data_IF_250584466341
#
_entry.id   IF_250584466341
#
_cell.length_a   1.000
_cell.length_b   1.000
_cell.length_c   1.000
_cell.angle_alpha   90.00
_cell.angle_beta   90.00
_cell.angle_gamma   90.00
#
_symmetry.space_group_name_H-M   'P 1'
#
loop_
_entity.id
_entity.type
_entity.pdbx_description
1 polymer ?
#
# COMPACT_ATOMS: atom_id res chain seq x y z
N UNK A 1 87.57 -7.03 -63.94
CA UNK A 1 87.06 -6.51 -62.78
C UNK A 1 85.37 -6.92 -62.92
N UNK A 2 84.31 -7.58 -62.33
CA UNK A 2 83.08 -7.53 -61.79
C UNK A 2 82.93 -7.98 -60.69
N UNK A 3 82.23 -7.21 -59.75
CA UNK A 3 82.01 -7.10 -58.45
C UNK A 3 80.56 -7.99 -58.52
N UNK A 4 80.26 -8.80 -58.00
CA UNK A 4 78.34 -10.12 -58.02
C UNK A 4 78.15 -8.83 -56.50
N UNK A 5 77.10 -8.67 -55.96
CA UNK A 5 76.39 -8.35 -55.51
C UNK A 5 75.33 -9.42 -54.26
N UNK A 6 75.73 -10.22 -53.20
CA UNK A 6 75.50 -10.90 -52.10
C UNK A 6 74.01 -10.78 -52.15
N UNK A 7 73.13 -11.52 -51.89
CA UNK A 7 71.76 -11.41 -51.65
C UNK A 7 71.15 -11.88 -50.36
N UNK A 8 70.86 -10.78 -49.68
CA UNK A 8 70.21 -10.95 -47.93
C UNK A 8 68.97 -11.45 -47.90
N UNK A 9 68.35 -12.53 -47.38
CA UNK A 9 67.17 -12.99 -46.74
C UNK A 9 67.19 -12.67 -45.63
N UNK A 10 65.86 -11.60 -45.51
CA UNK A 10 65.59 -11.13 -44.27
C UNK A 10 64.14 -12.17 -43.94
N UNK A 11 65.28 -12.94 -42.70
CA UNK A 11 64.08 -13.70 -42.01
C UNK A 11 62.44 -12.82 -41.45
N UNK A 12 61.50 -13.17 -41.78
CA UNK A 12 60.15 -12.24 -40.86
C UNK A 12 59.71 -13.63 -39.87
N UNK A 13 60.51 -12.72 -38.70
CA UNK A 13 59.77 -13.62 -37.43
C UNK A 13 58.40 -13.10 -37.37
N UNK A 14 57.49 -13.90 -37.28
CA UNK A 14 55.69 -13.61 -37.13
C UNK A 14 55.90 -13.40 -35.56
N UNK A 15 55.59 -12.55 -34.99
CA UNK A 15 54.48 -12.65 -33.54
C UNK A 15 53.58 -13.19 -33.46
N UNK A 16 53.10 -14.15 -33.12
CA UNK A 16 51.66 -14.51 -32.83
C UNK A 16 51.48 -13.92 -31.14
N UNK A 17 50.79 -13.04 -31.29
CA UNK A 17 49.76 -11.88 -30.40
C UNK A 17 48.79 -13.09 -29.36
N UNK A 18 48.90 -13.98 -28.66
CA UNK A 18 48.01 -14.64 -27.71
C UNK A 18 46.85 -13.56 -27.23
N UNK A 19 46.03 -12.90 -27.62
CA UNK A 19 44.89 -12.19 -26.99
C UNK A 19 44.28 -13.02 -25.75
N UNK A 20 44.91 -12.57 -25.12
CA UNK A 20 44.19 -12.88 -23.31
C UNK A 20 42.42 -12.52 -23.53
N UNK A 21 41.41 -13.20 -24.36
CA UNK A 21 40.51 -12.76 -23.67
C UNK A 21 39.68 -12.95 -22.17
N UNK A 22 40.17 -11.71 -21.19
CA UNK A 22 39.70 -12.54 -20.22
C UNK A 22 37.91 -12.12 -20.40
N UNK A 23 37.12 -13.34 -19.90
CA UNK A 23 35.84 -13.12 -19.86
C UNK A 23 35.34 -13.19 -18.45
N UNK A 24 34.72 -11.72 -18.49
CA UNK A 24 34.13 -11.07 -17.55
C UNK A 24 32.58 -11.90 -17.61
N UNK A 25 32.59 -12.57 -16.59
CA UNK A 25 31.51 -13.57 -16.27
C UNK A 25 30.56 -12.00 -15.24
N UNK A 26 29.96 -11.44 -16.09
CA UNK A 26 28.77 -10.29 -15.49
C UNK A 26 28.40 -11.59 -14.48
N UNK A 27 28.17 -11.51 -13.15
CA UNK A 27 26.81 -11.90 -12.79
C UNK A 27 25.38 -11.09 -12.91
N UNK A 28 25.31 -11.85 -13.66
CA UNK A 28 23.70 -11.51 -14.44
C UNK A 28 22.93 -11.39 -13.18
N UNK A 29 22.28 -10.63 -12.43
CA UNK A 29 21.14 -10.76 -11.22
C UNK A 29 20.16 -10.97 -12.53
N UNK A 30 19.62 -12.24 -12.09
CA UNK A 30 18.00 -12.25 -12.76
C UNK A 30 17.14 -10.99 -12.39
N UNK A 31 16.86 -10.18 -13.85
CA UNK A 31 15.96 -9.58 -13.73
C UNK A 31 14.73 -9.76 -13.18
N UNK A 32 13.69 -10.42 -12.00
CA UNK A 32 12.57 -10.47 -12.01
C UNK A 32 11.74 -9.99 -12.70
N UNK A 33 11.92 -10.26 -13.84
CA UNK A 33 10.58 -9.64 -15.01
C UNK A 33 9.11 -10.07 -14.25
N UNK A 34 8.42 -9.29 -13.78
CA UNK A 34 7.26 -9.19 -13.24
C UNK A 34 5.90 -8.81 -14.11
N UNK A 35 5.34 -9.94 -15.15
CA UNK A 35 3.88 -9.51 -15.73
C UNK A 35 3.07 -9.36 -15.08
N UNK A 36 2.50 -8.44 -15.01
CA UNK A 36 0.88 -7.77 -15.25
C UNK A 36 -0.07 -8.90 -14.91
N UNK A 37 -0.47 -9.35 -13.84
CA UNK A 37 -1.56 -10.08 -13.73
C UNK A 37 -2.99 -9.62 -13.37
N UNK A 38 -4.10 -10.11 -13.27
CA UNK A 38 -5.56 -10.14 -13.11
C UNK A 38 -6.25 -11.31 -12.89
N UNK A 39 -6.26 -11.39 -11.36
CA UNK A 39 -6.74 -12.55 -10.50
C UNK A 39 -7.97 -12.47 -10.09
N UNK A 40 -8.85 -13.14 -10.21
CA UNK A 40 -10.69 -12.98 -10.04
C UNK A 40 -11.15 -13.43 -8.51
N UNK A 41 -11.91 -12.81 -8.16
CA UNK A 41 -12.36 -13.16 -6.73
C UNK A 41 -13.73 -12.78 -6.45
N UNK A 42 -14.61 -13.70 -5.25
CA UNK A 42 -15.15 -13.81 -5.35
C UNK A 42 -15.47 -13.46 -4.12
N UNK A 43 -15.56 -11.91 -3.98
CA UNK A 43 -15.59 -10.79 -2.95
C UNK A 43 -15.68 -9.50 -3.39
N UNK A 44 -16.27 -8.32 -2.22
CA UNK A 44 -16.10 -7.29 -2.47
C UNK A 44 -14.84 -6.62 -1.74
N UNK A 45 -13.71 -6.76 -2.24
CA UNK A 45 -13.00 -5.80 -1.38
C UNK A 45 -12.71 -4.44 -1.57
N UNK A 46 -11.89 -4.31 -0.68
CA UNK A 46 -11.90 -2.44 -0.31
C UNK A 46 -10.09 -2.54 0.02
N UNK A 47 -9.78 -3.30 1.15
CA UNK A 47 -8.52 -3.09 2.05
C UNK A 47 -7.42 -3.97 0.93
N UNK A 48 -5.92 -4.02 1.29
CA UNK A 48 -5.07 -4.99 0.69
C UNK A 48 -4.35 -4.60 1.32
N UNK A 49 -3.37 -5.82 1.90
CA UNK A 49 -2.01 -5.76 2.87
C UNK A 49 -1.39 -7.08 1.84
N UNK A 50 0.23 -6.56 2.06
CA UNK A 50 1.05 -7.83 1.64
C UNK A 50 2.15 -8.33 2.89
N UNK A 51 2.07 -9.69 3.19
CA UNK A 51 3.08 -9.58 4.35
C UNK A 51 4.53 -9.93 4.12
N UNK A 52 5.22 -8.96 4.12
CA UNK A 52 7.24 -8.98 3.71
C UNK A 52 7.20 -10.09 3.69
N UNK A 53 7.30 -11.13 4.61
CA UNK A 53 7.90 -12.19 4.96
C UNK A 53 8.12 -13.06 3.75
N UNK A 54 6.86 -13.59 3.51
CA UNK A 54 6.54 -14.12 2.33
C UNK A 54 5.61 -13.90 1.33
N UNK A 55 5.62 -12.68 0.90
CA UNK A 55 4.81 -12.37 0.04
C UNK A 55 3.00 -12.50 -0.16
N UNK A 56 2.70 -13.29 0.74
CA UNK A 56 1.35 -13.68 1.18
C UNK A 56 0.08 -12.21 1.43
N UNK A 57 -0.83 -12.11 0.45
CA UNK A 57 -1.39 -10.69 -0.19
C UNK A 57 -2.76 -11.76 0.64
N UNK A 58 -3.54 -10.41 1.59
CA UNK A 58 -4.40 -10.63 2.34
C UNK A 58 -5.90 -9.60 1.57
N UNK A 59 -7.03 -9.52 1.82
CA UNK A 59 -7.91 -8.80 1.41
C UNK A 59 -8.81 -8.53 2.44
N UNK A 60 -9.95 -7.11 2.20
CA UNK A 60 -10.77 -7.13 3.12
C UNK A 60 -12.33 -7.87 2.05
N UNK A 61 -13.35 -8.77 2.49
CA UNK A 61 -14.54 -8.65 2.04
C UNK A 61 -15.74 -8.26 2.40
N UNK A 62 -16.51 -7.49 1.82
CA UNK A 62 -17.50 -6.42 2.36
C UNK A 62 -18.65 -7.63 2.36
N UNK A 63 -18.69 -8.75 1.67
CA UNK A 63 -19.91 -9.78 1.22
C UNK A 63 -20.13 -10.49 2.61
N UNK A 64 -19.08 -11.20 3.12
CA UNK A 64 -18.75 -12.20 4.18
C UNK A 64 -18.22 -11.21 5.54
N UNK A 65 -17.77 -10.32 5.31
CA UNK A 65 -17.56 -9.46 6.92
C UNK A 65 -16.08 -10.21 7.00
N UNK A 66 -15.29 -10.70 6.36
CA UNK A 66 -13.95 -11.30 6.23
C UNK A 66 -13.19 -10.86 6.16
N UNK A 67 -11.29 -11.43 6.05
CA UNK A 67 -10.28 -11.33 5.54
C UNK A 67 -9.79 -12.29 4.82
N UNK A 68 -9.55 -12.47 3.71
CA UNK A 68 -9.21 -13.21 2.64
C UNK A 68 -7.85 -13.33 2.53
N UNK A 69 -6.80 -14.71 2.79
CA UNK A 69 -4.93 -14.83 2.15
C UNK A 69 -5.55 -15.47 1.12
N UNK A 70 -3.94 -15.17 0.17
CA UNK A 70 -3.46 -15.79 -0.78
C UNK A 70 -1.87 -16.27 -0.63
N UNK A 71 -1.41 -17.06 -0.83
CA UNK A 71 0.26 -16.98 -0.85
C UNK A 71 1.09 -16.56 -2.18
N UNK A 72 0.65 -16.03 -3.56
CA UNK A 72 0.65 -15.41 -4.72
C UNK A 72 -0.35 -14.47 -5.26
N UNK A 73 -1.16 -14.33 -4.30
CA UNK A 73 -2.03 -13.16 -4.98
C UNK A 73 -3.00 -13.90 -6.17
N UNK A 74 -3.34 -15.16 -6.51
CA UNK A 74 -4.24 -15.65 -7.48
C UNK A 74 -5.35 -16.23 -6.67
N UNK A 75 -5.43 -16.69 -5.85
CA UNK A 75 -6.25 -17.75 -5.69
C UNK A 75 -6.46 -17.57 -3.89
N UNK A 76 -7.88 -16.94 -3.60
CA UNK A 76 -7.88 -16.79 -1.90
C UNK A 76 -8.86 -17.56 -1.22
N UNK A 77 -8.58 -17.88 0.21
CA UNK A 77 -9.14 -18.64 0.96
C UNK A 77 -9.71 -17.90 2.29
N UNK A 78 -10.12 -18.13 3.00
CA UNK A 78 -10.81 -17.70 3.88
C UNK A 78 -9.34 -17.62 5.26
N UNK A 79 -9.19 -16.48 5.63
CA UNK A 79 -8.39 -16.27 6.44
C UNK A 79 -9.20 -15.80 8.21
N UNK A 80 -9.82 -14.75 8.47
CA UNK A 80 -10.68 -14.36 9.75
C UNK A 80 -11.70 -13.69 9.22
N UNK A 81 -12.65 -14.45 9.96
CA UNK A 81 -14.34 -13.59 10.08
C UNK A 81 -14.16 -12.33 11.48
N UNK A 82 -14.04 -11.28 10.58
CA UNK A 82 -14.94 -9.91 11.42
C UNK A 82 -16.21 -10.05 12.24
N UNK A 83 -15.94 -9.68 13.82
CA UNK A 83 -17.31 -9.61 13.95
C UNK A 83 -18.16 -8.79 13.51
N UNK A 84 -19.69 -9.24 13.30
CA UNK A 84 -20.69 -8.14 12.72
C UNK A 84 -21.64 -7.34 13.61
N UNK A 85 -22.33 -6.10 13.10
CA UNK A 85 -22.59 -5.67 13.76
C UNK A 85 -24.73 -5.57 13.53
N UNK A 86 -25.38 -6.10 14.51
CA UNK A 86 -26.73 -5.90 13.85
C UNK A 86 -27.38 -5.01 13.52
N UNK A 87 -27.69 -5.25 12.10
CA UNK A 87 -28.18 -3.95 11.46
C UNK A 87 -27.39 -2.91 11.08
N UNK A 88 -26.56 -3.19 10.76
CA UNK A 88 -25.36 -2.35 9.65
C UNK A 88 -25.01 -3.29 8.96
N UNK A 89 -24.37 -2.68 7.62
CA UNK A 89 -23.72 -3.24 6.59
C UNK A 89 -22.37 -3.68 6.55
N UNK A 90 -22.04 -5.07 6.20
CA UNK A 90 -20.65 -4.61 6.22
C UNK A 90 -19.75 -3.63 5.26
N UNK A 91 -18.54 -3.36 6.39
CA UNK A 91 -17.18 -2.32 5.30
C UNK A 91 -16.22 -2.51 6.11
N UNK A 92 -15.65 -3.35 5.75
CA UNK A 92 -14.32 -3.65 6.07
C UNK A 92 -13.31 -2.52 5.64
N UNK A 93 -12.44 -2.02 5.93
CA UNK A 93 -11.15 -1.08 5.80
C UNK A 93 -9.85 -1.41 5.43
N UNK A 94 -8.95 -0.95 5.33
CA UNK A 94 -7.72 -1.13 5.04
C UNK A 94 -6.86 -2.15 5.80
N UNK A 95 -6.40 -3.00 5.84
CA UNK A 95 -5.31 -3.77 6.06
C UNK A 95 -3.52 -3.51 6.45
N UNK A 96 -3.37 -3.36 7.96
CA UNK A 96 -1.37 -3.70 7.89
C UNK A 96 -1.28 -4.50 8.61
N UNK A 97 -0.21 -4.96 8.50
CA UNK A 97 0.50 -5.77 9.12
C UNK A 97 1.26 -4.96 10.71
N UNK A 98 1.11 -5.19 11.51
CA UNK A 98 1.65 -4.97 12.81
C UNK A 98 3.49 -5.16 13.18
N UNK A 99 3.30 -6.32 12.71
CA UNK A 99 4.30 -7.25 12.50
C UNK A 99 4.58 -8.11 11.78
N UNK A 100 5.68 -9.14 11.52
CA UNK A 100 5.66 -10.35 11.26
C UNK A 100 4.30 -11.44 10.80
N UNK A 101 3.46 -11.73 11.73
CA UNK A 101 2.30 -12.30 12.06
C UNK A 101 1.05 -11.61 12.28
N UNK A 102 1.34 -10.33 12.81
CA UNK A 102 -0.26 -9.47 13.66
C UNK A 102 -0.26 -8.91 12.14
N UNK A 103 -1.64 -9.45 11.64
CA UNK A 103 -2.59 -8.41 10.58
C UNK A 103 -3.47 -7.61 11.80
N UNK A 104 -3.74 -6.16 11.04
CA UNK A 104 -4.50 -5.28 11.96
C UNK A 104 -5.46 -4.71 10.53
N UNK A 105 -6.53 -4.53 11.14
CA UNK A 105 -7.93 -4.53 10.67
C UNK A 105 -8.74 -3.09 10.72
N UNK A 106 -9.34 -2.40 9.94
CA UNK A 106 -10.40 -1.68 10.54
C UNK A 106 -12.00 -1.57 9.98
N UNK A 107 -13.21 -1.67 10.52
CA UNK A 107 -14.46 -1.88 10.22
C UNK A 107 -14.37 -0.61 10.16
N UNK A 108 -14.99 0.03 9.04
CA UNK A 108 -15.64 1.46 9.17
C UNK A 108 -16.51 2.11 9.82
N UNK A 109 -17.31 1.06 10.29
CA UNK A 109 -18.51 1.27 11.28
C UNK A 109 -19.65 2.84 10.69
N UNK A 110 -21.03 2.08 10.80
CA UNK A 110 -21.83 3.53 10.65
C UNK A 110 -22.42 3.57 11.75
N UNK A 111 -22.41 5.18 12.36
CA UNK A 111 -22.69 5.47 13.39
C UNK A 111 -21.65 4.96 14.41
N UNK A 112 -22.03 4.12 15.87
CA UNK A 112 -21.16 3.78 16.57
C UNK A 112 -20.47 2.57 16.51
N UNK A 113 -20.33 1.51 15.27
CA UNK A 113 -19.63 0.47 15.43
C UNK A 113 -18.50 0.35 14.11
N UNK A 114 -17.71 1.31 14.59
CA UNK A 114 -16.14 1.61 14.08
C UNK A 114 -15.56 0.52 15.12
N UNK A 115 -14.70 -0.28 14.51
CA UNK A 115 -13.44 -0.73 15.54
C UNK A 115 -12.07 -1.06 14.74
N UNK A 116 -11.35 -1.59 15.14
CA UNK A 116 -9.56 -1.75 15.19
C UNK A 116 -9.53 -3.44 15.55
N UNK A 117 -9.21 -4.52 14.86
CA UNK A 117 -9.07 -5.52 15.04
C UNK A 117 -7.13 -5.45 14.78
N UNK A 118 -7.08 -6.67 15.99
CA UNK A 118 -5.98 -7.36 15.66
C UNK A 118 -6.37 -9.11 14.89
N UNK A 119 -5.59 -9.74 13.78
CA UNK A 119 -5.41 -10.95 13.46
C UNK A 119 -4.46 -11.92 13.88
N UNK A 120 -4.22 -12.88 14.83
CA UNK A 120 -2.39 -12.84 15.18
C UNK A 120 -2.92 -14.62 14.33
N UNK A 121 -3.83 -15.06 13.50
CA UNK A 121 -3.85 -16.25 12.73
C UNK A 121 -4.83 -16.39 12.38
N UNK A 122 -5.68 -17.55 11.87
CA UNK A 122 -6.59 -17.91 11.03
C UNK A 122 -7.66 -18.15 12.25
N UNK A 123 -9.04 -17.25 11.89
CA UNK A 123 -9.92 -16.95 13.05
C UNK A 123 -9.68 -16.49 14.43
N UNK A 124 -8.69 -16.00 14.76
CA UNK A 124 -7.51 -15.57 15.68
C UNK A 124 -7.92 -13.88 15.77
N UNK A 125 -8.92 -13.64 16.19
CA UNK A 125 -9.22 -12.04 16.41
C UNK A 125 -9.64 -11.74 17.13
N UNK A 126 -9.17 -10.22 17.72
CA UNK A 126 -9.59 -9.84 18.68
C UNK A 126 -9.85 -7.85 18.22
N UNK A 127 -11.20 -7.67 19.08
CA UNK A 127 -11.00 -5.76 18.91
C UNK A 127 -10.29 -5.43 20.00
N UNK A 128 -9.47 -4.42 19.81
CA UNK A 128 -9.02 -3.29 20.50
C UNK A 128 -10.33 -2.32 21.22
N UNK A 129 -10.39 -2.28 22.77
CA UNK A 129 -10.92 -1.29 22.91
C UNK A 129 -10.36 0.14 23.43
N UNK A 130 -11.07 1.12 23.28
CA UNK A 130 -10.54 2.31 23.31
C UNK A 130 -10.96 3.38 22.46
N UNK A 131 -10.46 2.92 20.84
CA UNK A 131 -10.97 3.71 20.00
C UNK A 131 -12.21 3.99 19.71
N UNK A 132 -12.26 5.48 19.35
CA UNK A 132 -13.94 6.48 19.47
C UNK A 132 -14.67 5.44 17.87
N UNK A 133 -15.57 4.53 18.74
CA UNK A 133 -16.45 3.68 17.90
C UNK A 133 -17.86 4.73 16.77
N UNK A 134 -17.59 6.03 16.97
CA UNK A 134 -18.23 7.01 16.13
C UNK A 134 -17.22 7.69 14.92
N UNK A 135 -15.77 7.22 14.88
CA UNK A 135 -15.54 7.72 14.02
C UNK A 135 -15.74 7.00 13.07
N UNK A 136 -16.10 7.12 11.79
CA UNK A 136 -15.65 6.09 10.70
C UNK A 136 -14.21 6.49 9.81
N UNK A 137 -14.01 4.99 10.12
CA UNK A 137 -12.44 4.91 9.72
C UNK A 137 -11.77 4.29 8.39
N UNK A 138 -11.42 4.38 7.68
CA UNK A 138 -10.57 4.05 6.33
C UNK A 138 -9.43 3.38 5.88
N UNK A 139 -8.01 4.41 6.66
CA UNK A 139 -6.81 3.99 6.31
C UNK A 139 -6.06 3.86 7.35
N UNK A 140 -5.53 2.62 7.58
CA UNK A 140 -4.63 1.93 8.37
C UNK A 140 -3.30 1.75 8.06
N UNK A 141 -2.41 2.16 8.86
CA UNK A 141 -0.97 1.69 9.04
C UNK A 141 0.01 1.72 10.02
N UNK A 142 0.05 0.57 10.06
CA UNK A 142 1.22 0.59 11.64
C UNK A 142 2.69 1.10 11.14
N UNK A 143 3.49 1.58 12.41
CA UNK A 143 4.57 2.48 12.20
C UNK A 143 5.70 1.88 13.19
N UNK A 144 5.13 0.40 13.61
CA UNK A 144 5.78 -0.12 14.81
C UNK A 144 5.83 0.38 16.11
N UNK A 145 6.09 -0.60 17.16
CA UNK A 145 6.22 -0.35 18.26
C UNK A 145 4.98 -0.35 19.21
N UNK A 146 3.45 -1.32 18.44
CA UNK A 146 2.45 -0.96 19.12
C UNK A 146 1.89 0.08 18.84
N UNK A 147 2.07 1.01 17.74
CA UNK A 147 1.54 1.79 17.26
C UNK A 147 0.85 2.30 15.64
N UNK A 148 -0.51 2.44 15.81
CA UNK A 148 -1.29 2.69 14.17
C UNK A 148 -1.14 4.05 13.94
N UNK A 149 -1.43 4.58 12.82
CA UNK A 149 -1.90 5.50 12.35
C UNK A 149 -3.37 5.13 11.65
N UNK A 150 -4.20 5.86 12.16
CA UNK A 150 -5.63 5.60 11.20
C UNK A 150 -6.26 7.29 11.11
N UNK A 151 -6.91 7.08 9.55
CA UNK A 151 -7.78 8.04 8.98
C UNK A 151 -9.12 7.52 9.35
N UNK A 152 -9.55 9.10 10.16
CA UNK A 152 -11.47 9.11 10.24
C UNK A 152 -12.34 10.23 9.83
N UNK A 153 -13.41 9.89 10.09
CA UNK A 153 -14.25 11.18 9.82
C UNK A 153 -15.69 10.68 10.31
N UNK A 154 -16.19 11.82 10.57
CA UNK A 154 -18.00 12.02 11.06
C UNK A 154 -18.24 12.52 10.38
N UNK A 155 -19.49 11.99 10.14
CA UNK A 155 -20.84 13.18 9.68
C UNK A 155 -22.27 12.83 10.44
N UNK A 156 -22.28 14.03 10.98
CA UNK A 156 -23.16 14.67 11.75
C UNK A 156 -24.21 15.21 11.03
N UNK A 157 -25.36 14.73 10.91
CA UNK A 157 -26.63 15.25 10.17
C UNK A 157 -26.40 15.38 8.41
N UNK A 158 -26.74 16.88 8.05
CA UNK A 158 -26.07 17.46 7.16
C UNK A 158 -24.94 18.38 7.03
N UNK A 159 -24.19 18.33 8.16
CA UNK A 159 -22.89 19.15 8.32
C UNK A 159 -21.85 18.82 7.71
N UNK A 160 -21.04 18.96 6.71
CA UNK A 160 -19.85 19.09 6.29
C UNK A 160 -19.30 17.91 6.78
N UNK A 161 -18.76 17.45 6.66
CA UNK A 161 -17.93 15.98 6.38
C UNK A 161 -16.51 16.82 7.95
N UNK A 162 -16.15 16.39 9.00
CA UNK A 162 -14.83 16.98 9.81
C UNK A 162 -14.80 15.23 10.05
N UNK A 163 -12.95 15.38 9.52
CA UNK A 163 -12.16 14.27 9.91
C UNK A 163 -10.40 14.62 9.90
N UNK A 164 -9.62 13.85 10.08
CA UNK A 164 -8.42 13.74 10.83
C UNK A 164 -7.63 12.50 10.41
N UNK A 165 -6.53 12.33 11.51
CA UNK A 165 -5.67 11.15 11.38
C UNK A 165 -5.14 10.97 12.85
N UNK A 166 -5.66 9.78 13.55
CA UNK A 166 -5.23 9.67 14.91
C UNK A 166 -3.70 8.80 14.69
N UNK A 167 -3.20 8.98 16.09
CA UNK A 167 -2.21 7.53 16.51
C UNK A 167 -2.81 6.86 17.61
N UNK A 168 -3.25 5.68 16.90
CA UNK A 168 -3.58 4.52 18.03
C UNK A 168 -2.45 3.95 19.12
N UNK A 169 -2.10 3.84 20.04
CA UNK A 169 -1.01 3.51 20.67
C UNK A 169 -1.62 2.17 21.35
N UNK A 170 -1.57 0.77 21.04
CA UNK A 170 -2.30 -0.37 21.74
C UNK A 170 -1.15 -1.03 22.32
N UNK A 171 -2.28 -1.75 23.15
CA UNK A 171 -1.52 -3.04 24.58
C UNK A 171 -1.97 -4.71 23.65
N UNK A 172 -1.08 -5.41 22.61
CA UNK A 172 -1.29 -6.51 22.38
C UNK A 172 -1.89 -7.42 23.13
N UNK A 173 -1.73 -7.30 24.66
CA UNK A 173 -1.97 -8.51 25.70
C UNK A 173 -3.13 -8.73 26.32
N UNK A 174 -3.45 -6.93 26.65
CA UNK A 174 -4.79 -6.63 27.52
C UNK A 174 -6.11 -6.32 25.97
N UNK A 175 -5.44 -6.25 24.73
CA UNK A 175 -6.41 -5.65 23.56
C UNK A 175 -6.96 -4.31 23.78
N UNK A 176 -6.11 -3.76 24.59
CA UNK A 176 -6.55 -2.17 24.86
C UNK A 176 -6.36 -1.11 23.84
N UNK A 177 -6.47 0.07 23.81
CA UNK A 177 -5.62 1.37 23.33
C UNK A 177 -5.95 2.38 23.74
N UNK A 178 -5.03 3.52 23.19
CA UNK A 178 -4.96 4.98 23.58
C UNK A 178 -5.30 5.74 22.42
N UNK A 179 -6.43 6.43 22.35
CA UNK A 179 -6.37 7.27 20.60
C UNK A 179 -6.06 8.75 20.68
N UNK A 180 -4.98 9.27 19.95
CA UNK A 180 -4.55 10.94 20.14
C UNK A 180 -4.66 11.41 18.55
N UNK A 181 -5.16 12.23 18.41
CA UNK A 181 -5.32 13.31 17.21
C UNK A 181 -4.02 13.57 16.90
N UNK A 182 -3.85 13.16 15.51
CA UNK A 182 -2.32 14.45 15.04
C UNK A 182 -2.57 15.02 14.37
N UNK A 183 -3.81 14.99 12.64
CA UNK A 183 -4.33 16.04 11.68
C UNK A 183 -5.64 15.60 12.22
N UNK A 184 -6.38 16.91 12.06
CA UNK A 184 -7.91 17.69 12.02
C UNK A 184 -8.41 18.95 11.08
N UNK A 185 -8.69 19.08 10.43
CA UNK A 185 -9.91 19.93 9.55
C UNK A 185 -9.73 19.44 8.29
N UNK A 186 -9.51 18.15 7.79
CA UNK A 186 -9.79 17.14 7.23
C UNK A 186 -10.90 16.57 6.81
N UNK A 187 -11.08 17.29 5.13
CA UNK A 187 -13.23 16.55 4.86
C UNK A 187 -13.55 15.14 5.19
N UNK A 188 -12.86 14.46 3.91
CA UNK A 188 -13.07 12.64 4.09
C UNK A 188 -11.41 11.99 4.10
N UNK A 189 -10.73 11.49 4.77
CA UNK A 189 -9.60 11.28 4.64
C UNK A 189 -9.96 9.92 4.83
N UNK A 190 -9.03 9.49 4.01
CA UNK A 190 -9.07 7.60 3.09
C UNK A 190 -7.73 7.04 3.94
N UNK A 191 -6.70 7.36 2.26
CA UNK A 191 -5.46 6.58 2.78
C UNK A 191 -4.31 7.38 3.42
N UNK A 192 -3.34 6.51 3.88
CA UNK A 192 -2.22 6.62 4.55
C UNK A 192 -1.16 5.92 3.94
N UNK A 193 0.40 7.17 3.58
CA UNK A 193 1.49 6.41 3.65
C UNK A 193 2.60 7.41 3.88
N UNK A 194 3.41 6.28 4.50
CA UNK A 194 4.67 7.18 4.99
C UNK A 194 6.07 6.76 4.36
N UNK A 195 6.50 7.52 4.49
CA UNK A 195 8.15 7.07 3.84
C UNK A 195 9.15 8.32 4.23
N UNK A 196 10.18 7.41 5.09
CA UNK A 196 10.62 8.09 5.85
C UNK A 196 10.10 8.94 6.99
N UNK A 197 10.65 10.31 6.85
CA UNK A 197 9.36 11.64 7.68
C UNK A 197 8.41 12.24 7.48
N UNK A 198 8.16 11.62 6.10
CA UNK A 198 6.86 12.12 5.46
C UNK A 198 5.69 11.50 5.73
N UNK A 199 4.72 12.16 5.92
CA UNK A 199 3.10 11.23 6.02
C UNK A 199 2.62 11.91 4.85
N UNK A 200 1.83 10.86 4.22
CA UNK A 200 0.64 11.34 3.52
C UNK A 200 -0.53 10.74 3.53
N UNK A 201 -1.97 12.07 3.52
CA UNK A 201 -2.79 12.02 3.52
C UNK A 201 -4.07 11.48 2.52
N UNK A 202 -4.84 11.11 2.01
CA UNK A 202 -5.33 11.27 0.81
C UNK A 202 -7.26 12.36 1.73
N UNK A 203 -7.36 12.89 1.12
CA UNK A 203 -8.74 13.52 1.44
C UNK A 203 -9.75 14.15 0.02
N UNK A 204 -10.42 12.91 0.24
CA UNK A 204 -11.35 12.56 -0.85
C UNK A 204 -12.39 13.32 -0.92
N UNK A 205 -12.96 14.05 -0.31
CA UNK A 205 -13.88 14.99 0.00
C UNK A 205 -13.15 16.42 -1.05
N UNK A 206 -11.82 17.02 -0.41
CA UNK A 206 -11.16 17.75 -0.66
C UNK A 206 -10.29 17.50 -2.45
N UNK A 207 -10.22 16.49 -2.81
CA UNK A 207 -9.73 15.95 -4.10
C UNK A 207 -8.43 16.08 -4.06
N UNK A 208 -7.86 15.76 -2.86
CA UNK A 208 -5.79 16.34 -2.55
C UNK A 208 -5.42 15.02 -1.72
N UNK A 209 -4.17 15.01 -1.53
CA UNK A 209 -3.23 14.56 -0.68
C UNK A 209 -2.20 15.83 -0.09
N UNK A 210 -2.44 15.44 1.59
CA UNK A 210 -1.89 16.58 2.62
C UNK A 210 -0.60 15.85 2.61
N UNK A 211 0.74 16.84 3.08
CA UNK A 211 1.98 15.81 3.29
C UNK A 211 1.99 16.99 4.52
N UNK A 212 2.68 16.10 5.90
CA UNK A 212 3.38 16.73 7.25
C UNK A 212 4.79 15.67 7.35
N UNK A 213 5.08 16.20 8.35
CA UNK A 213 6.36 15.36 8.85
C UNK A 213 5.49 14.78 10.51
N UNK A 214 5.95 13.25 10.15
CA UNK A 214 5.49 12.11 10.93
C UNK A 214 6.36 12.73 12.36
N UNK A 215 7.47 12.75 12.46
CA UNK A 215 8.23 13.30 14.18
C UNK A 215 7.29 14.59 14.51
N UNK A 216 7.23 15.81 13.38
CA UNK A 216 6.54 16.74 14.00
C UNK A 216 5.21 16.46 14.71
N UNK A 217 4.36 15.34 13.83
CA UNK A 217 3.22 15.11 14.54
C UNK A 217 2.68 14.19 15.82
N UNK A 218 4.17 13.40 15.67
CA UNK A 218 4.15 12.43 16.98
C UNK A 218 4.67 12.74 18.60
N UNK A 219 5.69 14.47 18.12
CA UNK A 219 6.39 15.25 19.12
C UNK A 219 5.19 16.13 19.46
N UNK A 220 4.22 16.66 18.81
CA UNK A 220 3.39 17.49 19.40
C UNK A 220 2.66 17.02 20.05
N UNK A 221 1.57 17.70 21.15
CA UNK A 221 0.57 17.65 21.93
C UNK A 221 -0.80 17.71 21.53
N UNK A 222 -1.03 18.51 20.63
CA UNK A 222 -2.58 19.04 19.68
C UNK A 222 -2.26 18.64 18.74
N UNK A 223 -3.55 18.27 17.82
CA UNK A 223 -3.62 17.88 16.53
C UNK A 223 -3.34 19.41 15.71
N UNK A 224 -2.62 19.70 14.36
CA UNK A 224 -3.01 20.11 13.57
C UNK A 224 -3.52 20.17 12.14
N UNK A 225 -3.79 21.14 11.71
CA UNK A 225 -4.35 21.12 10.41
C UNK A 225 -3.43 21.31 9.46
N UNK A 226 -3.20 20.42 8.46
CA UNK A 226 -2.21 20.59 7.53
C UNK A 226 -2.44 22.16 6.98
N UNK A 227 -0.99 22.53 6.49
CA UNK A 227 -0.85 23.95 5.93
C UNK A 227 -0.77 23.88 4.49
N UNK A 228 -1.11 23.01 4.08
CA UNK A 228 -1.67 23.10 2.37
C UNK A 228 -1.43 21.34 1.65
N UNK A 229 -2.22 21.46 0.62
CA UNK A 229 -1.98 20.18 -0.50
C UNK A 229 -0.58 19.81 -0.98
N UNK A 230 -0.36 18.80 -1.09
CA UNK A 230 0.94 17.70 -1.72
C UNK A 230 0.87 17.56 -3.00
N UNK A 231 -0.44 17.69 -3.50
CA UNK A 231 -1.05 17.06 -4.70
C UNK A 231 -2.52 17.05 -5.12
N UNK A 232 -3.47 17.54 -6.20
CA UNK A 232 -4.47 17.31 -6.29
C UNK A 232 -4.71 16.49 -7.37
N UNK A 233 -5.70 15.54 -6.80
CA UNK A 233 -6.15 14.60 -7.11
C UNK A 233 -7.35 13.88 -6.96
N UNK A 234 -8.07 13.67 -8.41
CA UNK A 234 -9.09 13.05 -8.32
C UNK A 234 -9.95 12.37 -7.26
N UNK A 235 -10.69 12.06 -6.38
CA UNK A 235 -10.86 10.91 -5.53
C UNK A 235 -10.35 10.11 -5.21
N UNK A 236 -8.99 10.35 -4.46
CA UNK A 236 -8.27 9.60 -4.00
C UNK A 236 -8.51 8.61 -2.91
N UNK A 237 -8.02 7.37 -3.05
CA UNK A 237 -8.12 5.95 -2.13
C UNK A 237 -7.44 6.13 -0.71
N UNK A 238 -6.84 4.65 -0.86
CA UNK A 238 -6.35 4.31 -0.16
C UNK A 238 -4.66 4.22 -0.63
N UNK A 239 -3.77 4.19 -0.12
CA UNK A 239 -2.26 4.35 -0.82
C UNK A 239 -1.42 3.43 -0.01
N UNK A 240 -0.26 3.45 -0.77
CA UNK A 240 0.96 2.33 -0.22
C UNK A 240 1.88 3.39 -1.38
N UNK A 241 3.60 3.08 -0.89
CA UNK A 241 4.20 3.89 -0.90
C UNK A 241 5.51 3.09 -1.19
N UNK A 242 6.46 2.95 -2.36
CA UNK A 242 7.59 2.66 -2.46
C UNK A 242 8.62 3.02 -1.96
N UNK A 243 9.63 1.89 -1.31
CA UNK A 243 10.73 2.32 -1.50
C UNK A 243 12.09 3.80 -1.84
N UNK A 244 11.10 4.28 -3.31
CA UNK A 244 11.68 5.31 -3.97
C UNK A 244 10.51 6.75 -3.52
N UNK A 245 9.72 6.51 -2.21
CA UNK A 245 9.16 7.54 -2.09
C UNK A 245 7.69 7.70 -3.38
N UNK A 246 7.70 6.67 -4.42
CA UNK A 246 6.68 7.10 -5.09
C UNK A 246 5.28 6.55 -4.56
N UNK A 247 4.00 7.44 -4.35
CA UNK A 247 2.51 6.88 -4.21
C UNK A 247 1.75 6.52 -4.86
N UNK A 248 0.99 5.67 -4.68
CA UNK A 248 0.35 4.73 -5.33
C UNK A 248 -1.24 5.20 -4.97
N UNK A 249 -1.94 5.20 -5.87
CA UNK A 249 -3.53 5.35 -5.57
C UNK A 249 -4.39 5.19 -6.55
N UNK A 250 -5.55 5.51 -6.50
CA UNK A 250 -6.85 5.64 -7.13
C UNK A 250 -6.80 7.26 -7.65
N UNK A 251 -6.73 7.73 -9.14
CA UNK A 251 -7.07 8.84 -9.33
C UNK A 251 -8.08 9.46 -10.07
N UNK A 252 -9.28 8.56 -10.13
CA UNK A 252 -10.57 8.88 -10.42
C UNK A 252 -11.31 7.64 -10.45
N UNK A 253 -12.65 6.90 -11.00
CA UNK A 253 -12.87 5.31 -10.62
C UNK A 253 -12.50 4.58 -11.37
N UNK A 254 -12.05 4.93 -12.32
CA UNK A 254 -11.15 3.33 -13.29
C UNK A 254 -9.69 3.93 -13.12
N UNK A 255 -9.21 4.56 -12.58
CA UNK A 255 -7.62 5.08 -12.89
C UNK A 255 -6.98 4.71 -11.37
N UNK A 256 -5.75 4.28 -11.99
CA UNK A 256 -5.09 3.54 -10.89
C UNK A 256 -3.50 4.51 -11.11
N UNK A 257 -3.12 5.55 -10.46
CA UNK A 257 -2.15 6.55 -10.58
C UNK A 257 -0.75 6.30 -9.85
N UNK A 258 0.41 6.80 -10.19
CA UNK A 258 1.66 6.60 -9.52
C UNK A 258 1.91 8.43 -9.20
N UNK A 259 2.77 8.87 -8.33
CA UNK A 259 2.94 10.46 -7.78
C UNK A 259 4.16 9.96 -7.30
N UNK A 260 5.29 10.70 -8.16
CA UNK A 260 6.42 10.74 -7.82
C UNK A 260 6.55 11.60 -6.54
N UNK A 261 7.85 11.75 -5.71
CA UNK A 261 8.21 12.45 -4.33
C UNK A 261 7.53 14.10 -4.71
N UNK A 262 8.15 14.26 -6.04
CA UNK A 262 7.94 15.97 -6.45
C UNK A 262 6.19 16.59 -7.15
N UNK A 263 5.58 15.66 -6.76
CA UNK A 263 3.71 15.18 -6.85
C UNK A 263 3.70 15.46 -8.47
N UNK A 264 4.33 14.53 -9.27
CA UNK A 264 4.21 14.36 -11.01
C UNK A 264 3.25 13.11 -10.74
N UNK A 265 2.09 13.33 -11.26
CA UNK A 265 0.98 12.21 -11.78
C UNK A 265 1.56 11.75 -12.40
N UNK A 266 1.46 10.19 -12.76
CA UNK A 266 1.32 9.47 -14.16
C UNK A 266 0.60 8.05 -13.52
N UNK A 267 -0.35 8.00 -15.06
CA UNK A 267 -1.75 6.96 -14.75
C UNK A 267 -0.68 5.28 -15.05
N UNK A 268 -1.08 4.35 -13.87
CA UNK A 268 -0.52 3.46 -14.20
C UNK A 268 -1.41 2.19 -15.29
N UNK A 269 -2.82 2.55 -14.99
CA UNK A 269 -3.89 2.07 -15.49
C UNK A 269 -5.29 2.81 -15.39
N UNK A 270 -5.87 2.54 -16.74
CA UNK A 270 -7.21 3.37 -16.34
C UNK A 270 -8.38 2.57 -16.63
N UNK A 271 -8.53 1.50 -16.64
CA UNK A 271 -9.44 0.02 -17.19
C UNK A 271 -9.85 -0.55 -15.61
N UNK A 272 -9.70 -0.02 -14.63
CA UNK A 272 -10.20 -0.47 -13.04
C UNK A 272 -12.19 -0.45 -13.67
N UNK A 273 -12.65 -1.03 -12.64
CA UNK A 273 -14.38 -1.10 -12.70
C UNK A 273 -14.43 -0.30 -11.73
N UNK A 274 -13.79 -0.35 -10.46
CA UNK A 274 -13.73 0.23 -8.98
C UNK A 274 -12.34 0.28 -8.39
N UNK A 275 -11.20 1.16 -8.96
CA UNK A 275 -10.32 1.38 -8.02
C UNK A 275 -10.25 1.48 -7.01
N UNK A 276 -9.31 0.92 -6.36
CA UNK A 276 -9.58 0.49 -4.25
C UNK A 276 -8.26 0.39 -3.31
N UNK A 277 -8.11 -0.49 -3.24
CA UNK A 277 -6.66 -0.38 -1.76
C UNK A 277 -5.51 -0.92 -2.67
N UNK A 278 -4.75 -0.38 -2.49
CA UNK A 278 -3.24 -0.47 -2.87
C UNK A 278 -1.96 -1.53 -1.96
N UNK A 279 -1.59 -2.01 -2.04
CA UNK A 279 -0.46 -2.66 -1.64
C UNK A 279 1.08 -3.07 -2.07
N UNK A 280 2.28 -2.57 -1.63
CA UNK A 280 3.48 -2.52 -2.61
C UNK A 280 3.96 -3.96 -1.30
N UNK A 281 4.51 -4.59 -2.82
CA UNK A 281 5.93 -5.85 -2.19
C UNK A 281 6.97 -5.59 -2.78
N UNK A 282 7.99 -4.95 -2.17
CA UNK A 282 9.43 -4.21 -2.55
C UNK A 282 9.75 -5.30 -2.33
N UNK A 283 10.24 -6.25 -1.65
CA UNK A 283 10.87 -7.91 -1.82
C UNK A 283 10.70 -8.55 -3.37
N UNK A 284 9.42 -8.26 -3.82
CA UNK A 284 9.28 -9.01 -4.74
C UNK A 284 9.12 -7.87 -6.01
N UNK A 285 8.88 -6.91 -5.83
CA UNK A 285 8.77 -5.89 -7.19
C UNK A 285 7.67 -5.98 -7.82
N UNK A 286 6.72 -5.76 -6.76
CA UNK A 286 5.15 -5.73 -7.14
C UNK A 286 4.61 -4.77 -7.08
N UNK A 287 3.32 -4.30 -7.10
CA UNK A 287 2.24 -3.32 -6.68
C UNK A 287 0.79 -4.27 -6.83
N UNK A 288 0.45 -4.44 -5.90
CA UNK A 288 -1.00 -5.04 -5.81
C UNK A 288 -2.32 -4.18 -6.14
N UNK A 289 -3.17 -4.13 -6.38
CA UNK A 289 -4.57 -3.00 -6.58
C UNK A 289 -5.37 -3.96 -6.40
N UNK A 290 -6.75 -3.34 -5.63
CA UNK A 290 -8.02 -3.78 -6.15
C UNK A 290 -8.78 -3.60 -7.42
N UNK A 291 -9.53 -4.20 -8.04
CA UNK A 291 -10.19 -3.68 -9.17
C UNK A 291 -11.52 -4.48 -8.72
N UNK A 292 -12.39 -3.59 -8.06
CA UNK A 292 -13.57 -3.76 -7.41
C UNK A 292 -14.59 -4.05 -8.46
N UNK A 293 -15.47 -5.01 -8.47
CA UNK A 293 -16.74 -4.88 -9.37
C UNK A 293 -17.93 -3.85 -9.14
N UNK A 294 -17.89 -3.18 -10.37
CA UNK A 294 -19.15 -2.39 -10.14
C UNK A 294 -20.62 -2.42 -9.45
N UNK A 295 -21.18 -3.44 -9.58
CA UNK A 295 -22.41 -4.13 -9.27
C UNK A 295 -21.91 -5.58 -8.22
N UNK A 296 -22.71 -5.67 -7.21
CA UNK A 296 -22.92 -6.97 -6.68
C UNK A 296 -22.69 -8.28 -7.12
N UNK A 297 -23.31 -8.08 -8.59
CA UNK A 297 -22.95 -9.34 -9.60
C UNK A 297 -22.28 -9.13 -9.99
N UNK A 298 -21.01 -8.52 -10.23
CA UNK A 298 -19.58 -7.82 -10.87
C UNK A 298 -18.78 -9.32 -10.27
N UNK A 299 -17.61 -9.63 -11.10
CA UNK A 299 -16.35 -9.94 -10.73
C UNK A 299 -15.49 -9.14 -10.46
N UNK A 300 -15.20 -9.00 -9.00
CA UNK A 300 -13.81 -7.91 -8.56
C UNK A 300 -12.37 -8.79 -9.53
N UNK A 301 -11.22 -8.02 -9.00
CA UNK A 301 -10.05 -8.71 -8.92
C UNK A 301 -9.06 -8.37 -8.32
N UNK A 302 -8.07 -9.21 -8.22
CA UNK A 302 -6.69 -8.62 -7.52
C UNK A 302 -5.93 -8.48 -8.74
N UNK A 303 -5.37 -7.35 -8.90
CA UNK A 303 -4.64 -6.84 -9.96
C UNK A 303 -2.96 -6.74 -9.43
N UNK A 304 -1.88 -7.15 -10.09
CA UNK A 304 -0.58 -6.74 -9.65
C UNK A 304 0.44 -6.26 -11.31
N UNK A 305 1.43 -5.64 -10.83
CA UNK A 305 1.91 -4.80 -11.81
C UNK A 305 3.28 -4.77 -11.42
N UNK A 306 4.51 -4.67 -11.96
CA UNK A 306 5.60 -4.80 -11.85
C UNK A 306 6.16 -3.69 -11.09
N UNK A 307 6.78 -2.88 -9.95
CA UNK A 307 7.85 -1.92 -9.38
C UNK A 307 8.55 -1.46 -10.16
N UNK A 308 8.17 -0.01 -11.14
CA UNK A 308 9.74 0.66 -11.92
C UNK A 308 10.03 1.38 -11.17
#
# INVERSE_FOLDING_TARGET
MRFSPAWRRTTRLAFVSLGLIAALAGCGGDEITVTPQKAAVSASPNGIAVRAADGAVFITDDQTNSVLSSPDGRTFAHYASVPAVAGQSNSLSQLSFADASTLMIERFGFGTASAVFSITGVDAIAALSGPDPARRRLGLISIGSNRLLSTWFVKIGSNPLQGGLSLITYDPAAHTAVERDLLSGLGKPVGIAVSGDAIYVSDQANNDIVKASLSALLGGSQAVTPSGTFVRITSPDLMAVDAGGKLYTKCNTTGLCRIAPDGTISVLANDFQDARGVAVDAPRGRLYAIDRAASASGTSYVRSFPLN
#
